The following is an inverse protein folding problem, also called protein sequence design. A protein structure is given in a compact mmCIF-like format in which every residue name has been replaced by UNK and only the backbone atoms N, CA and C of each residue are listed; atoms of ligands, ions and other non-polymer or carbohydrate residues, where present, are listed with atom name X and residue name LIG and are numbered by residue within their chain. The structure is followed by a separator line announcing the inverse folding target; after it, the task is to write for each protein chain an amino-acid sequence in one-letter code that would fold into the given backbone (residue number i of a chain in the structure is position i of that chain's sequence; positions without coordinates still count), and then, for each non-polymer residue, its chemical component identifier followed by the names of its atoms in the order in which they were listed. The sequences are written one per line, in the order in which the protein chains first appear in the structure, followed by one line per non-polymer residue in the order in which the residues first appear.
data_IF_181474528039
#
_entry.id   IF_181474528039
#
_cell.length_a   1.000
_cell.length_b   1.000
_cell.length_c   1.000
_cell.angle_alpha   90.00
_cell.angle_beta   90.00
_cell.angle_gamma   90.00
#
_symmetry.space_group_name_H-M   'P 1'
#
loop_
_entity.id
_entity.type
_entity.pdbx_description
1 polymer ?
#
# COMPACT_ATOMS: atom_id res chain seq x y z
N UNK A 1 -0.89 -9.59 -14.72
CA UNK A 1 -2.36 -9.17 -15.30
C UNK A 1 -2.75 -7.71 -16.07
N UNK A 2 -3.50 -7.71 -16.63
CA UNK A 2 -3.75 -6.13 -16.85
C UNK A 2 -4.13 -5.36 -15.22
N UNK A 3 -3.00 -4.60 -14.69
CA UNK A 3 -3.22 -3.62 -13.49
C UNK A 3 -4.80 -2.61 -13.74
N UNK A 4 -4.56 -2.13 -14.70
CA UNK A 4 -5.73 -1.07 -15.11
C UNK A 4 -7.19 -1.15 -15.08
N UNK A 5 -7.52 -2.84 -14.46
CA UNK A 5 -8.88 -2.61 -13.46
C UNK A 5 -8.49 -2.77 -11.79
N UNK A 6 -8.30 -2.79 -11.17
CA UNK A 6 -8.05 -2.45 -9.87
C UNK A 6 -8.81 -1.85 -9.06
N UNK A 7 -9.63 -1.88 -8.39
CA UNK A 7 -10.11 -1.02 -7.53
C UNK A 7 -9.48 -0.29 -6.87
N UNK A 8 -10.15 1.16 -6.12
CA UNK A 8 -9.36 2.20 -5.96
C UNK A 8 -8.11 1.52 -4.53
N UNK A 9 -9.76 0.76 -3.86
CA UNK A 9 -9.67 0.08 -2.52
C UNK A 9 -8.19 -0.76 -2.62
N UNK A 10 -8.07 -1.81 -3.82
CA UNK A 10 -7.36 -2.65 -3.85
C UNK A 10 -5.91 -2.11 -3.58
N UNK A 11 -5.62 -1.01 -4.86
CA UNK A 11 -4.48 -0.03 -5.02
C UNK A 11 -3.89 0.66 -4.15
N UNK A 12 -4.84 0.99 -3.34
CA UNK A 12 -4.30 1.46 -1.88
C UNK A 12 -4.22 0.72 -0.91
N UNK A 13 -4.08 -0.69 -0.57
CA UNK A 13 -4.07 -1.84 0.17
C UNK A 13 -2.45 -2.20 -0.56
N UNK A 14 -2.70 -2.37 -1.70
CA UNK A 14 -1.21 -2.66 -2.47
C UNK A 14 -0.06 -1.31 -2.47
N UNK A 15 -0.60 -0.49 -1.84
CA UNK A 15 0.69 1.09 -1.40
C UNK A 15 0.92 0.46 -0.20
N UNK A 16 -0.02 0.24 0.96
CA UNK A 16 0.22 0.15 2.42
C UNK A 16 1.14 -1.17 2.31
N UNK A 17 0.94 -2.38 1.66
CA UNK A 17 1.69 -3.19 1.69
C UNK A 17 2.91 -3.14 1.23
N UNK A 18 2.91 -2.08 -0.07
CA UNK A 18 4.60 -1.94 -0.55
C UNK A 18 5.40 -0.97 0.43
N UNK A 19 4.69 -0.39 1.07
CA UNK A 19 5.63 1.15 1.82
C UNK A 19 5.83 -0.28 3.38
N UNK A 20 5.33 -1.14 3.79
CA UNK A 20 5.52 -2.45 4.72
C UNK A 20 6.44 -2.81 4.25
N UNK A 21 7.09 -3.14 3.42
CA UNK A 21 7.44 -4.17 2.81
C UNK A 21 8.70 -3.18 2.11
N UNK A 22 9.15 -2.00 1.95
CA UNK A 22 10.09 -0.87 2.00
C UNK A 22 11.02 -0.54 3.05
N UNK A 23 9.84 -1.05 3.85
CA UNK A 23 10.73 -0.73 5.60
C UNK A 23 11.18 -1.94 6.17
N UNK A 24 11.21 -3.55 5.39
CA UNK A 24 12.24 -4.55 5.97
C UNK A 24 12.71 -4.40 4.86
N UNK A 25 13.46 -3.24 3.66
CA UNK A 25 14.26 -3.55 2.73
C UNK A 25 14.26 -3.76 1.33
N UNK A 26 13.02 -4.54 1.10
CA UNK A 26 11.97 -4.60 -0.17
C UNK A 26 12.23 -3.15 -0.98
N UNK A 27 12.99 -3.24 -1.97
CA UNK A 27 13.09 -2.69 -3.11
C UNK A 27 11.65 -2.01 -4.47
N UNK A 28 11.09 -1.47 -4.76
CA UNK A 28 10.22 -1.42 -6.04
C UNK A 28 10.58 -0.05 -6.68
N UNK A 29 11.96 -0.37 -7.38
CA UNK A 29 12.13 0.62 -7.91
C UNK A 29 12.05 -0.28 -9.70
N UNK A 30 10.61 0.00 -10.26
CA UNK A 30 10.09 -0.37 -11.27
C UNK A 30 9.27 0.40 -11.93
N UNK A 31 8.92 1.02 -13.10
CA UNK A 31 7.96 1.64 -13.58
C UNK A 31 6.65 1.92 -13.06
N UNK A 32 5.64 2.61 -13.04
CA UNK A 32 4.40 3.36 -12.18
C UNK A 32 3.16 1.64 -12.75
N UNK A 33 3.35 1.81 -14.50
CA UNK A 33 2.72 0.34 -14.83
C UNK A 33 2.86 -0.52 -14.56
N UNK A 34 3.96 -1.29 -13.95
CA UNK A 34 4.58 -2.65 -13.08
C UNK A 34 4.65 -2.40 -11.54
N UNK A 35 4.34 -1.56 -11.25
CA UNK A 35 4.62 -1.48 -9.73
C UNK A 35 3.34 -2.03 -8.99
N UNK A 36 2.17 -2.40 -9.17
CA UNK A 36 1.11 -3.25 -8.61
C UNK A 36 1.64 -4.46 -8.94
N UNK A 37 2.09 -4.90 -9.93
CA UNK A 37 2.19 -6.25 -10.44
C UNK A 37 3.54 -6.61 -9.35
N UNK A 38 4.16 -5.83 -9.11
CA UNK A 38 5.91 -6.41 -8.30
C UNK A 38 5.36 -6.90 -7.17
N UNK A 39 4.46 -5.59 -6.68
CA UNK A 39 3.77 -5.76 -4.85
C UNK A 39 3.28 -7.01 -4.59
N UNK A 40 2.17 -7.30 -6.11
CA UNK A 40 1.67 -8.81 -5.77
C UNK A 40 2.92 -10.08 -5.84
N UNK A 41 3.77 -9.84 -6.77
CA UNK A 41 4.66 -10.81 -6.83
C UNK A 41 5.08 -11.24 -5.76
N UNK A 42 6.11 -10.24 -4.72
CA UNK A 42 6.48 -9.92 -3.82
C UNK A 42 5.70 -10.41 -2.78
N UNK A 43 4.37 -10.65 -2.51
CA UNK A 43 3.55 -10.33 -1.63
C UNK A 43 3.64 -12.54 -1.64
N UNK A 44 3.10 -12.73 -3.21
CA UNK A 44 3.42 -14.00 -3.62
C UNK A 44 4.61 -15.03 -2.96
N UNK A 45 5.73 -14.31 -2.67
CA UNK A 45 6.76 -14.71 -2.80
C UNK A 45 6.89 -15.00 -0.48
N UNK A 46 6.30 -14.27 -0.26
CA UNK A 46 6.29 -14.51 1.04
C UNK A 46 5.94 -16.01 1.44
N UNK A 47 6.62 -16.20 2.71
CA UNK A 47 5.52 -17.62 3.45
C UNK A 47 4.21 -17.32 4.28
N UNK A 48 3.12 -18.24 4.24
CA UNK A 48 2.02 -17.80 4.57
C UNK A 48 1.79 -17.65 6.32
N UNK A 49 3.00 -17.75 6.81
CA UNK A 49 2.81 -16.67 8.45
C UNK A 49 2.96 -15.32 7.69
N UNK A 50 4.12 -15.07 6.82
CA UNK A 50 4.78 -13.73 6.51
C UNK A 50 3.37 -12.84 5.85
N UNK A 51 2.81 -13.23 4.97
CA UNK A 51 1.43 -12.92 4.44
C UNK A 51 0.25 -12.78 5.51
N UNK A 52 0.20 -13.57 5.91
CA UNK A 52 -0.53 -12.97 7.48
C UNK A 52 -0.72 -12.14 8.45
N UNK A 53 0.94 -11.97 8.61
CA UNK A 53 1.26 -10.68 9.43
C UNK A 53 0.88 -9.62 9.00
N UNK A 54 1.11 -9.69 7.36
CA UNK A 54 1.36 -8.14 6.68
C UNK A 54 0.16 -7.88 6.19
N UNK A 55 -1.07 -8.78 6.23
CA UNK A 55 -2.18 -8.69 5.92
C UNK A 55 -3.02 -8.03 7.56
N UNK A 56 -2.69 -8.57 8.34
CA UNK A 56 -3.22 -7.67 9.83
C UNK A 56 -2.56 -6.36 9.87
N UNK A 57 -1.64 -6.05 9.51
CA UNK A 57 -0.85 -4.46 9.51
C UNK A 57 -1.51 -3.76 8.41
N UNK A 58 -1.45 -4.41 7.31
CA UNK A 58 -2.34 -3.64 6.29
C UNK A 58 -3.50 -3.35 6.60
N UNK A 59 -4.97 -4.25 7.20
CA UNK A 59 -6.12 -4.07 7.54
C UNK A 59 -6.01 -2.81 8.31
N UNK A 60 -5.20 -3.29 9.56
CA UNK A 60 -4.93 -1.99 10.83
C UNK A 60 -4.95 -0.53 10.04
N UNK A 61 -3.81 -0.72 9.41
CA UNK A 61 -3.53 0.94 8.78
C UNK A 61 -4.67 1.14 7.85
N UNK A 62 -5.35 0.28 6.85
CA UNK A 62 -6.49 0.91 6.19
C UNK A 62 -7.60 0.82 7.18
N UNK A 63 -7.82 0.67 8.20
CA UNK A 63 -8.68 0.86 9.40
C UNK A 63 -8.19 2.09 9.96
N UNK A 64 -7.62 2.62 10.38
CA UNK A 64 -6.64 4.11 11.06
C UNK A 64 -7.10 5.19 10.15
N UNK A 65 -6.90 4.83 8.73
CA UNK A 65 -6.74 5.76 7.63
C UNK A 65 -7.97 6.45 7.38
N UNK A 66 -8.74 5.21 7.47
CA UNK A 66 -10.78 5.47 7.71
C UNK A 66 -11.34 6.11 8.58
N UNK A 67 -10.47 6.15 9.65
CA UNK A 67 -10.90 6.23 10.87
C UNK A 67 -10.42 7.52 11.34
N UNK A 68 -9.34 8.19 10.80
CA UNK A 68 -9.32 9.67 10.46
C UNK A 68 -10.01 10.64 9.84
N UNK A 69 -11.00 11.55 10.71
CA UNK A 69 -11.96 12.50 9.62
C UNK A 69 -10.50 13.41 8.46
N UNK A 70 -11.29 13.36 7.51
CA UNK A 70 -10.51 14.10 6.90
C UNK A 70 -10.16 15.25 7.04
N UNK A 71 -8.98 15.39 7.66
CA UNK A 71 -8.52 16.95 8.19
C UNK A 71 -7.07 17.52 6.59
N UNK A 72 -8.01 18.22 5.91
CA UNK A 72 -7.49 19.39 5.03
C UNK A 72 -8.72 20.17 4.97
N UNK A 73 -8.22 21.85 4.46
CA UNK A 73 -6.77 22.01 4.61
C UNK A 73 -6.73 23.10 5.84
N UNK A 74 -5.70 23.57 5.87
CA UNK A 74 -4.69 24.86 6.11
C UNK A 74 -4.10 25.45 5.27
N UNK A 75 -4.42 25.43 4.28
CA UNK A 75 -3.26 26.65 3.09
C UNK A 75 -3.69 27.80 4.25
N UNK A 76 -2.68 28.43 4.81
CA UNK A 76 -1.89 29.45 4.72
C UNK A 76 -0.98 29.91 4.53
N UNK A 77 -0.65 30.70 3.24
CA UNK A 77 -0.17 31.33 2.27
C UNK A 77 -0.23 33.06 2.99
N UNK A 78 1.42 33.24 3.71
CA UNK A 78 1.42 35.07 3.78
C UNK A 78 0.51 35.34 4.71
N UNK A 79 1.23 36.40 5.63
CA UNK A 79 1.83 37.45 5.44
C UNK A 79 3.29 38.21 5.67
#
# INVERSE_FOLDING_TARGET
MSTKALPERAKHRLRLAAGLLRSEGHTFDVPRDEFYDQVQKALAGLSAERQARLKSLVDWVEVYDNALPSQVPTSSKRS
#
